data_IF_575228088543
#
_entry.id   IF_575228088543
#
_cell.length_a   1.000
_cell.length_b   1.000
_cell.length_c   1.000
_cell.angle_alpha   90.00
_cell.angle_beta   90.00
_cell.angle_gamma   90.00
#
_symmetry.space_group_name_H-M   'P 1'
#
loop_
_entity.id
_entity.type
_entity.pdbx_description
1 polymer ?
#
# COMPACT_ATOMS: atom_id res chain seq x y z
N UNK A 1 32.79 -20.95 -13.45
CA UNK A 1 31.92 -21.22 -14.02
C UNK A 1 31.07 -20.69 -13.67
N UNK A 2 31.10 -19.14 -12.46
CA UNK A 2 30.37 -18.07 -12.83
C UNK A 2 31.55 -17.52 -12.71
N UNK A 3 31.58 -16.47 -13.85
CA UNK A 3 32.48 -15.15 -13.85
C UNK A 3 32.35 -14.28 -12.91
N UNK A 4 32.95 -13.35 -12.62
CA UNK A 4 32.91 -12.18 -11.99
C UNK A 4 32.77 -11.03 -12.50
N UNK A 5 31.68 -10.84 -13.32
CA UNK A 5 30.87 -10.20 -14.59
C UNK A 5 30.11 -9.63 -13.70
N UNK A 6 29.85 -7.83 -15.02
CA UNK A 6 28.45 -7.23 -14.20
C UNK A 6 27.24 -7.74 -15.28
N UNK A 7 26.14 -7.09 -15.03
CA UNK A 7 24.72 -7.76 -16.06
C UNK A 7 25.28 -6.83 -17.43
N UNK A 8 25.71 -5.63 -17.64
CA UNK A 8 26.03 -5.18 -18.49
C UNK A 8 26.84 -6.19 -19.61
N UNK A 9 28.09 -6.86 -18.86
CA UNK A 9 28.86 -7.89 -19.31
C UNK A 9 28.22 -9.18 -19.51
N UNK A 10 27.06 -9.38 -19.27
CA UNK A 10 26.81 -10.88 -18.86
C UNK A 10 25.44 -10.83 -20.13
N UNK A 11 24.46 -9.94 -19.68
CA UNK A 11 22.96 -9.71 -20.44
C UNK A 11 23.25 -7.98 -20.74
N UNK A 12 23.48 -7.42 -21.63
CA UNK A 12 23.35 -6.35 -21.96
C UNK A 12 21.88 -5.67 -22.27
N UNK A 13 20.76 -6.80 -22.94
CA UNK A 13 19.29 -6.46 -22.22
C UNK A 13 18.79 -6.21 -21.45
N UNK A 14 18.94 -6.65 -20.64
CA UNK A 14 18.65 -7.13 -19.05
C UNK A 14 19.05 -5.41 -17.90
N UNK A 15 20.42 -5.36 -18.55
CA UNK A 15 21.04 -4.13 -18.11
C UNK A 15 20.30 -2.72 -18.90
N UNK A 16 20.19 -2.55 -19.82
CA UNK A 16 19.86 -1.75 -20.42
C UNK A 16 18.05 -1.57 -20.24
N UNK A 17 17.73 -2.70 -19.92
CA UNK A 17 16.11 -2.40 -19.37
C UNK A 17 15.93 -1.45 -17.78
N UNK A 18 17.26 -2.11 -17.31
CA UNK A 18 17.60 -1.39 -15.90
C UNK A 18 17.28 -0.23 -15.59
N UNK A 19 18.72 0.00 -16.84
CA UNK A 19 18.86 1.72 -16.92
C UNK A 19 17.97 2.75 -16.74
N UNK A 20 16.88 1.91 -18.19
CA UNK A 20 15.88 2.73 -19.00
C UNK A 20 14.83 3.15 -17.55
N UNK A 21 14.46 2.29 -16.35
CA UNK A 21 13.92 2.18 -15.28
C UNK A 21 14.06 3.22 -14.59
N UNK A 22 15.51 3.21 -14.33
CA UNK A 22 16.04 4.46 -13.65
C UNK A 22 16.04 5.63 -14.00
N UNK A 23 16.07 5.44 -15.40
CA UNK A 23 15.94 7.14 -16.26
C UNK A 23 14.53 7.58 -16.27
N UNK A 24 13.81 6.72 -15.75
CA UNK A 24 12.04 7.00 -16.13
C UNK A 24 11.75 7.15 -14.81
N UNK A 25 11.90 6.78 -13.99
CA UNK A 25 11.94 7.10 -12.09
C UNK A 25 12.24 8.45 -11.89
N UNK A 26 13.49 9.38 -12.55
CA UNK A 26 14.56 10.23 -12.34
C UNK A 26 13.53 11.54 -12.89
N UNK A 27 13.41 10.98 -14.41
CA UNK A 27 12.61 12.13 -15.34
C UNK A 27 11.04 12.09 -14.87
N UNK A 28 10.68 11.21 -14.09
CA UNK A 28 8.92 11.47 -13.98
C UNK A 28 8.73 11.81 -12.59
N UNK A 29 7.65 11.97 -12.29
CA UNK A 29 6.73 12.57 -11.56
C UNK A 29 5.83 11.37 -10.87
N UNK A 30 6.13 10.40 -10.00
CA UNK A 30 4.96 9.29 -8.99
C UNK A 30 4.25 9.69 -8.11
N UNK A 31 2.67 9.43 -8.91
CA UNK A 31 1.52 9.52 -7.90
C UNK A 31 1.00 8.60 -8.11
N UNK A 32 1.57 7.10 -7.88
CA UNK A 32 0.72 6.06 -8.01
C UNK A 32 0.63 6.10 -6.28
N UNK A 33 -0.26 6.17 -5.67
CA UNK A 33 -0.54 5.82 -3.78
C UNK A 33 0.26 4.94 -3.30
N UNK A 34 0.81 3.62 -3.94
CA UNK A 34 0.83 2.47 -3.29
C UNK A 34 2.37 2.46 -3.58
N UNK A 35 3.11 3.09 -4.81
CA UNK A 35 4.29 3.65 -4.84
C UNK A 35 5.81 4.26 -3.90
N UNK A 36 6.95 3.93 -3.81
CA UNK A 36 7.26 4.74 -2.88
C UNK A 36 9.18 4.67 -3.42
N UNK A 37 10.02 5.08 -3.08
CA UNK A 37 11.30 4.98 -3.23
C UNK A 37 11.72 4.61 -1.82
N UNK A 38 12.67 3.38 -2.02
CA UNK A 38 13.09 2.65 -0.57
C UNK A 38 14.61 2.71 -0.39
N UNK A 39 15.14 3.06 0.58
CA UNK A 39 16.57 3.52 1.07
C UNK A 39 17.36 3.10 -0.01
N UNK A 40 18.84 3.42 0.01
CA UNK A 40 20.00 2.69 -0.93
C UNK A 40 20.52 1.30 0.21
N UNK A 41 20.40 1.58 2.11
CA UNK A 41 20.33 0.27 3.02
C UNK A 41 19.43 -0.80 2.36
N UNK A 42 18.16 -0.24 1.82
CA UNK A 42 16.99 -1.35 2.00
C UNK A 42 17.32 -2.03 0.62
N UNK A 43 17.59 -1.08 -0.88
CA UNK A 43 18.19 -1.96 -1.80
C UNK A 43 19.12 -3.35 -1.56
N UNK A 44 20.28 -2.44 -0.99
CA UNK A 44 21.65 -3.08 -0.81
C UNK A 44 21.28 -4.80 0.00
N UNK A 45 20.53 -4.40 1.10
CA UNK A 45 20.32 -6.00 2.02
C UNK A 45 19.11 -6.65 0.64
N UNK A 46 18.46 -6.00 -0.25
CA UNK A 46 17.88 -6.72 -1.26
C UNK A 46 18.63 -8.03 -2.10
N UNK A 47 19.79 -6.75 -2.68
CA UNK A 47 20.59 -7.48 -3.47
C UNK A 47 21.86 -8.30 -2.54
N UNK A 48 21.46 -8.48 -1.62
CA UNK A 48 22.43 -9.57 -0.97
C UNK A 48 22.43 -11.09 -0.63
N UNK A 49 23.93 -11.11 -0.52
CA UNK A 49 24.08 -12.97 -0.65
C UNK A 49 23.01 -13.75 0.29
N UNK A 50 22.04 -13.38 0.91
CA UNK A 50 21.26 -13.73 1.74
C UNK A 50 20.45 -14.29 1.28
N UNK A 51 20.01 -13.99 -0.51
CA UNK A 51 19.10 -14.66 -1.31
C UNK A 51 19.88 -16.15 -1.48
N UNK A 52 20.58 -16.53 -1.50
CA UNK A 52 21.25 -17.90 -1.18
C UNK A 52 20.61 -19.06 -0.38
N UNK A 53 20.23 -18.33 1.09
CA UNK A 53 20.06 -19.26 1.92
C UNK A 53 18.82 -19.84 2.44
N UNK A 54 18.46 -21.09 2.36
CA UNK A 54 17.32 -21.36 2.53
C UNK A 54 17.58 -21.73 4.00
N UNK A 55 16.07 -21.67 4.88
CA UNK A 55 15.35 -21.49 6.00
C UNK A 55 14.48 -21.85 6.66
N UNK A 56 13.89 -22.68 6.37
CA UNK A 56 12.49 -23.15 6.51
C UNK A 56 11.95 -23.28 7.87
N UNK A 57 10.85 -22.85 8.80
CA UNK A 57 10.44 -22.70 9.83
C UNK A 57 10.78 -21.40 10.45
N UNK A 58 10.62 -21.35 12.09
CA UNK A 58 11.21 -20.18 11.96
C UNK A 58 12.70 -19.71 13.43
N UNK A 59 12.97 -19.00 13.45
CA UNK A 59 13.64 -18.32 14.76
C UNK A 59 14.68 -19.75 15.53
N UNK A 60 15.45 -20.49 15.58
CA UNK A 60 15.42 -21.79 16.86
C UNK A 60 14.97 -22.96 16.54
N UNK A 61 14.31 -22.84 15.21
CA UNK A 61 13.42 -24.15 15.45
C UNK A 61 13.15 -24.52 13.23
N UNK A 62 14.52 -24.03 12.96
CA UNK A 62 15.08 -24.17 11.40
C UNK A 62 15.01 -26.20 11.50
N UNK A 63 14.56 -26.27 9.84
CA UNK A 63 14.85 -27.83 9.40
C UNK A 63 16.62 -27.79 8.78
N UNK A 64 16.89 -26.72 8.30
CA UNK A 64 18.21 -26.59 7.94
C UNK A 64 19.15 -26.30 8.92
N UNK A 65 19.99 -26.86 8.69
CA UNK A 65 21.87 -26.28 9.07
C UNK A 65 22.17 -24.34 8.89
N UNK A 66 22.96 -23.82 9.55
CA UNK A 66 23.57 -22.57 9.18
C UNK A 66 22.67 -21.48 8.89
N UNK A 67 21.68 -22.01 9.81
CA UNK A 67 20.86 -20.65 9.83
C UNK A 67 21.22 -19.44 10.87
N UNK A 68 22.40 -19.71 11.66
CA UNK A 68 22.62 -18.71 13.06
C UNK A 68 22.58 -17.01 12.78
N UNK A 69 22.84 -16.41 11.77
CA UNK A 69 22.85 -15.70 11.25
C UNK A 69 21.80 -14.88 10.63
N UNK A 70 20.61 -16.05 9.99
CA UNK A 70 19.60 -15.84 9.51
C UNK A 70 18.58 -15.63 10.43
N UNK A 71 18.74 -16.96 11.70
CA UNK A 71 17.81 -16.12 12.96
C UNK A 71 17.93 -14.91 13.41
N UNK A 72 19.07 -14.31 13.85
CA UNK A 72 19.56 -13.16 14.34
C UNK A 72 18.96 -12.11 13.30
N UNK A 73 18.95 -12.24 12.23
CA UNK A 73 18.08 -11.36 10.92
C UNK A 73 16.64 -11.34 11.51
N UNK A 74 16.02 -12.42 11.12
CA UNK A 74 14.89 -12.36 11.39
C UNK A 74 14.16 -12.42 12.69
N UNK A 75 15.04 -12.28 13.48
CA UNK A 75 14.53 -11.70 15.45
C UNK A 75 14.96 -10.50 15.57
N UNK A 76 15.49 -9.55 14.99
CA UNK A 76 15.80 -8.63 14.41
C UNK A 76 14.75 -7.79 14.01
N UNK A 77 14.25 -8.16 12.96
CA UNK A 77 13.13 -7.73 12.23
C UNK A 77 11.61 -8.07 12.89
N UNK A 78 11.28 -9.13 13.69
CA UNK A 78 10.37 -9.33 14.35
C UNK A 78 10.42 -8.55 15.58
N UNK A 79 11.48 -8.24 16.11
CA UNK A 79 11.65 -6.92 17.33
C UNK A 79 11.04 -5.57 16.96
N UNK A 80 11.61 -5.71 16.19
CA UNK A 80 11.40 -3.88 15.38
C UNK A 80 9.94 -4.15 15.19
N UNK A 81 9.20 -4.73 14.10
CA UNK A 81 7.87 -5.06 13.72
C UNK A 81 7.55 -4.65 15.61
N UNK A 82 7.20 -5.43 16.28
CA UNK A 82 6.71 -5.60 17.45
C UNK A 82 6.87 -3.83 18.27
N UNK A 83 8.05 -3.51 18.13
CA UNK A 83 8.33 -2.32 18.55
C UNK A 83 7.47 -1.09 17.88
N UNK A 84 7.98 -1.03 16.65
CA UNK A 84 7.53 0.22 15.43
C UNK A 84 5.90 -0.20 15.74
N UNK A 85 4.95 -0.83 15.98
CA UNK A 85 3.51 -1.15 15.83
C UNK A 85 2.87 -0.99 17.15
N UNK A 86 3.54 -1.82 17.81
CA UNK A 86 3.33 -1.74 19.40
C UNK A 86 2.58 -3.36 19.22
N UNK A 87 3.08 -3.98 18.78
CA UNK A 87 2.45 -5.43 18.65
C UNK A 87 2.80 -5.83 19.67
N UNK A 88 1.96 -7.71 20.30
CA UNK A 88 2.54 -8.24 21.07
C UNK A 88 3.01 -9.44 20.50
N UNK A 89 2.77 -9.87 18.53
CA UNK A 89 3.21 -10.81 18.06
C UNK A 89 3.80 -10.21 16.87
N UNK A 90 4.18 -10.43 16.00
CA UNK A 90 4.71 -10.27 14.19
C UNK A 90 5.27 -11.39 13.36
N UNK A 91 5.02 -11.99 11.99
CA UNK A 91 5.29 -12.64 11.74
C UNK A 91 5.77 -11.58 10.04
N UNK A 92 7.09 -11.65 10.08
CA UNK A 92 7.82 -11.31 8.91
C UNK A 92 7.88 -12.06 7.46
N UNK A 93 7.56 -13.41 7.53
CA UNK A 93 7.85 -14.27 6.58
C UNK A 93 6.94 -13.91 5.68
N UNK A 94 5.85 -13.51 5.16
CA UNK A 94 5.25 -13.18 4.52
C UNK A 94 5.60 -13.19 3.11
N UNK A 95 5.73 -13.60 1.86
CA UNK A 95 6.50 -12.36 0.32
C UNK A 95 5.82 -11.39 -0.26
N UNK A 96 4.63 -11.33 0.17
CA UNK A 96 3.85 -10.06 -0.10
C UNK A 96 2.56 -10.02 0.34
N UNK A 97 1.83 -8.71 1.07
CA UNK A 97 0.82 -8.37 1.64
C UNK A 97 -0.38 -9.18 1.32
N UNK A 98 -0.64 -9.82 -0.03
CA UNK A 98 -2.00 -10.76 -0.49
C UNK A 98 -1.47 -12.59 -0.10
N UNK A 99 -0.42 -12.59 0.23
CA UNK A 99 0.10 -14.07 1.29
C UNK A 99 0.10 -13.46 2.26
N UNK A 100 0.48 -13.05 3.05
CA UNK A 100 0.08 -12.15 4.37
C UNK A 100 -1.40 -12.27 4.72
N UNK A 101 -2.46 -11.74 4.08
CA UNK A 101 -3.63 -11.59 3.91
C UNK A 101 -4.37 -13.27 3.91
N UNK A 102 -3.75 -14.13 2.74
CA UNK A 102 -4.23 -15.22 2.47
C UNK A 102 -4.16 -16.31 3.69
N UNK A 103 -2.73 -16.33 4.56
CA UNK A 103 -2.27 -16.50 5.51
C UNK A 103 -3.34 -16.65 6.72
N UNK A 104 -3.64 -15.18 6.92
CA UNK A 104 -4.98 -14.75 7.86
C UNK A 104 -6.13 -15.54 7.85
N UNK A 105 -6.41 -15.72 6.45
CA UNK A 105 -7.95 -16.12 6.09
C UNK A 105 -7.48 -17.76 6.31
N UNK A 106 -6.64 -18.23 6.17
CA UNK A 106 -6.20 -19.73 6.51
C UNK A 106 -5.97 -20.19 7.92
N UNK A 107 -5.76 -19.02 8.39
CA UNK A 107 -5.49 -19.59 9.82
C UNK A 107 -6.77 -18.99 10.76
N UNK A 108 -7.82 -18.41 9.82
CA UNK A 108 -9.18 -18.72 10.86
C UNK A 108 -10.20 -18.85 10.07
N UNK A 109 -10.09 -18.87 9.51
CA UNK A 109 -11.36 -19.60 8.31
C UNK A 109 -11.43 -21.22 8.15
N UNK A 110 -12.49 -21.26 7.38
CA UNK A 110 -12.63 -22.45 6.43
C UNK A 110 -13.21 -22.40 5.31
N UNK A 111 -12.88 -22.91 4.05
CA UNK A 111 -13.49 -22.77 2.56
C UNK A 111 -15.27 -22.79 3.34
N UNK A 112 -15.64 -22.00 2.06
CA UNK A 112 -17.14 -21.82 2.65
C UNK A 112 -17.72 -20.25 3.57
N UNK A 113 -16.90 -20.14 4.25
CA UNK A 113 -16.91 -19.08 5.30
C UNK A 113 -17.23 -18.11 4.73
N UNK A 114 -18.51 -16.93 5.66
CA UNK A 114 -19.00 -15.80 5.16
C UNK A 114 -18.21 -14.82 5.38
N UNK A 115 -17.23 -13.70 4.68
CA UNK A 115 -16.75 -12.78 4.95
C UNK A 115 -16.59 -11.27 4.47
N UNK A 116 -17.26 -10.32 5.25
CA UNK A 116 -17.19 -8.94 4.84
C UNK A 116 -16.17 -8.22 4.65
N UNK A 117 -16.37 -7.43 3.36
CA UNK A 117 -15.04 -6.71 3.33
C UNK A 117 -15.22 -5.49 2.35
N UNK A 118 -14.62 -4.89 2.14
CA UNK A 118 -14.87 -3.38 0.96
C UNK A 118 -15.05 -3.83 0.15
N UNK A 119 -16.01 -3.01 -0.95
CA UNK A 119 -16.36 -3.53 -2.26
C UNK A 119 -14.53 -2.81 -2.97
N UNK A 120 -13.99 -3.64 -4.04
CA UNK A 120 -13.37 -3.11 -4.87
C UNK A 120 -13.34 -1.82 -5.54
N UNK A 121 -14.86 -1.50 -5.90
CA UNK A 121 -15.60 -0.32 -6.85
C UNK A 121 -15.38 0.97 -5.71
N UNK A 122 -15.43 0.49 -4.34
CA UNK A 122 -15.68 1.25 -3.33
C UNK A 122 -13.85 1.49 -2.32
N UNK A 123 -12.99 1.44 -3.23
CA UNK A 123 -11.74 1.44 -2.67
C UNK A 123 -11.02 0.63 -1.85
N UNK A 124 -11.64 -0.53 -1.68
CA UNK A 124 -11.00 -2.08 -1.52
C UNK A 124 -10.09 -2.94 -1.82
N UNK A 125 -8.86 -3.71 -1.21
CA UNK A 125 -8.21 -4.60 -2.24
C UNK A 125 -8.89 -5.55 -2.70
N UNK A 126 -8.32 -6.34 -3.49
CA UNK A 126 -8.37 -7.43 -4.18
C UNK A 126 -8.41 -8.61 -3.08
N UNK A 127 -7.97 -8.80 -1.98
CA UNK A 127 -8.18 -10.00 -1.37
C UNK A 127 -9.05 -9.40 -0.09
N UNK A 128 -9.85 -8.46 -0.24
CA UNK A 128 -11.10 -8.52 0.43
C UNK A 128 -12.44 -8.42 0.15
N UNK A 129 -12.14 -9.71 -0.60
CA UNK A 129 -13.75 -10.62 -1.37
C UNK A 129 -13.96 -10.42 -2.76
N UNK A 130 -13.35 -10.03 -3.33
CA UNK A 130 -13.30 -9.47 -4.96
C UNK A 130 -13.47 -11.06 -5.74
N UNK A 131 -14.34 -11.45 -6.75
CA UNK A 131 -14.91 -12.44 -6.89
C UNK A 131 -13.26 -13.25 -7.77
N UNK A 132 -12.53 -12.34 -7.99
CA UNK A 132 -11.14 -13.09 -9.23
C UNK A 132 -10.10 -13.37 -8.20
N UNK A 133 -10.27 -12.49 -7.06
CA UNK A 133 -9.13 -13.22 -5.89
C UNK A 133 -9.28 -14.40 -5.28
N UNK A 134 -8.47 -14.89 -4.71
CA UNK A 134 -8.58 -16.61 -3.73
C UNK A 134 -9.67 -16.22 -2.64
N UNK A 135 -9.69 -14.89 -2.03
CA UNK A 135 -10.71 -14.10 -1.09
C UNK A 135 -12.04 -14.61 -1.42
N UNK A 136 -12.56 -14.55 -2.60
CA UNK A 136 -13.69 -14.14 -3.33
C UNK A 136 -14.22 -15.12 -4.10
N UNK A 137 -12.81 -16.34 -4.50
CA UNK A 137 -13.09 -17.56 -4.55
C UNK A 137 -13.54 -18.95 -4.10
N UNK A 138 -13.09 -18.70 -2.76
CA UNK A 138 -12.83 -19.49 -1.79
C UNK A 138 -14.06 -19.39 -0.77
N UNK A 139 -13.80 -18.15 -0.83
CA UNK A 139 -15.11 -17.53 0.92
C UNK A 139 -16.54 -16.97 0.11
N UNK A 140 -17.43 -17.40 0.82
CA UNK A 140 -18.74 -16.02 1.13
C UNK A 140 -18.66 -14.83 1.12
N UNK A 141 -17.80 -14.21 0.34
CA UNK A 141 -17.97 -13.02 0.10
C UNK A 141 -18.79 -11.93 -0.03
N UNK A 142 -19.32 -11.14 1.40
CA UNK A 142 -20.49 -10.00 1.00
C UNK A 142 -19.48 -8.49 1.16
N UNK A 143 -19.99 -8.04 0.56
CA UNK A 143 -19.25 -6.36 0.10
C UNK A 143 -20.06 -5.15 1.04
N UNK A 144 -19.44 -4.66 1.96
CA UNK A 144 -20.22 -3.01 1.96
C UNK A 144 -19.40 -2.30 1.08
N UNK A 145 -19.58 -0.78 1.16
CA UNK A 145 -19.44 0.38 0.37
C UNK A 145 -19.10 1.31 1.16
N UNK A 146 -19.28 2.36 0.21
CA UNK A 146 -19.25 3.91 0.72
C UNK A 146 -20.66 4.69 0.92
N UNK A 147 -21.28 5.41 1.94
CA UNK A 147 -22.25 6.54 1.31
C UNK A 147 -22.00 6.89 0.16
N UNK A 148 -22.90 6.93 -0.53
CA UNK A 148 -23.39 7.65 -1.64
C UNK A 148 -23.06 9.05 -1.70
N UNK A 149 -23.70 9.80 -0.64
CA UNK A 149 -23.69 11.34 -0.84
C UNK A 149 -22.11 11.33 -0.04
N UNK A 150 -21.96 11.64 1.02
CA UNK A 150 -20.77 11.67 1.46
C UNK A 150 -19.37 11.34 0.75
N UNK A 151 -19.73 9.94 0.62
CA UNK A 151 -18.56 9.15 0.09
C UNK A 151 -17.30 8.28 0.95
N UNK A 152 -18.07 8.49 2.89
CA UNK A 152 -17.45 8.06 3.68
C UNK A 152 -17.67 6.46 3.91
N UNK A 153 -16.93 5.75 4.71
CA UNK A 153 -17.61 4.60 5.23
C UNK A 153 -18.82 4.61 5.56
N UNK A 154 -19.85 3.74 5.10
CA UNK A 154 -21.39 3.83 6.14
C UNK A 154 -20.86 2.44 6.84
N UNK A 155 -20.48 2.83 8.14
CA UNK A 155 -20.75 1.83 9.11
C UNK A 155 -22.18 1.68 9.89
N UNK A 156 -23.20 2.50 9.28
CA UNK A 156 -24.47 1.73 9.69
C UNK A 156 -24.87 0.44 8.61
N UNK A 157 -24.31 0.70 7.70
CA UNK A 157 -24.41 -0.80 6.60
C UNK A 157 -23.70 -1.25 6.70
N UNK A 158 -22.64 -1.34 7.06
CA UNK A 158 -21.24 -2.58 7.32
C UNK A 158 -22.17 -3.27 8.65
N UNK A 159 -22.79 -2.38 9.94
CA UNK A 159 -23.25 -3.29 10.67
C UNK A 159 -24.53 -3.95 10.50
N UNK A 160 -25.57 -3.29 9.68
CA UNK A 160 -26.90 -4.11 8.78
C UNK A 160 -26.68 -4.70 8.65
N UNK A 161 -25.23 -4.92 7.21
CA UNK A 161 -24.89 -6.41 6.77
C UNK A 161 -24.33 -7.56 7.74
N UNK A 162 -23.61 -6.94 8.60
CA UNK A 162 -23.19 -8.07 9.60
C UNK A 162 -24.04 -8.78 10.47
N UNK A 163 -25.04 -7.82 10.66
CA UNK A 163 -26.44 -8.88 11.89
C UNK A 163 -27.11 -9.77 10.46
N UNK A 164 -27.21 -9.38 9.42
CA UNK A 164 -28.08 -10.00 8.34
C UNK A 164 -27.30 -11.19 7.56
N UNK A 165 -25.66 -10.95 7.49
CA UNK A 165 -24.93 -12.13 7.14
C UNK A 165 -24.07 -12.82 7.85
N UNK A 166 -23.92 -12.53 9.14
CA UNK A 166 -23.72 -12.99 10.44
C UNK A 166 -21.77 -13.51 10.02
N UNK A 167 -21.10 -12.62 9.41
CA UNK A 167 -19.71 -12.97 8.93
C UNK A 167 -19.06 -13.74 9.92
N UNK A 168 -17.93 -14.66 9.69
CA UNK A 168 -16.90 -14.74 10.41
C UNK A 168 -15.99 -14.10 10.53
N UNK A 169 -15.61 -13.47 10.07
CA UNK A 169 -14.72 -12.18 9.48
C UNK A 169 -14.75 -10.65 9.39
N UNK A 170 -14.74 -9.73 9.95
CA UNK A 170 -14.88 -8.71 8.90
C UNK A 170 -13.29 -8.20 8.40
N UNK A 171 -13.57 -7.71 7.60
CA UNK A 171 -12.15 -7.31 6.87
C UNK A 171 -12.12 -5.60 6.50
N UNK A 172 -11.40 -4.75 7.37
CA UNK A 172 -11.29 -3.61 7.16
C UNK A 172 -9.86 -3.24 6.61
N UNK A 173 -10.22 -2.17 5.92
CA UNK A 173 -8.97 -1.49 5.46
C UNK A 173 -9.26 -1.27 4.09
N UNK A 174 -8.41 -0.39 3.02
CA UNK A 174 -8.40 0.32 1.35
C UNK A 174 -7.67 0.26 1.02
N UNK A 175 -7.71 0.12 -0.33
CA UNK A 175 -6.68 0.89 -1.18
C UNK A 175 -6.80 2.47 -1.63
N UNK A 176 -8.02 2.93 -1.56
CA UNK A 176 -8.34 4.14 -2.52
C UNK A 176 -9.17 4.65 -1.28
N UNK A 177 -9.14 5.15 -0.30
CA UNK A 177 -10.53 6.17 0.48
C UNK A 177 -9.05 6.83 1.23
N UNK A 178 -10.16 8.28 1.07
CA UNK A 178 -8.88 9.30 1.87
C UNK A 178 -9.40 9.58 3.05
N UNK A 179 -10.11 8.74 3.97
CA UNK A 179 -10.38 9.72 5.47
C UNK A 179 -9.80 8.45 6.45
N UNK A 180 -9.48 9.14 7.67
CA UNK A 180 -9.46 8.07 9.05
C UNK A 180 -10.36 7.26 8.50
N UNK A 181 -10.31 5.72 9.04
CA UNK A 181 -11.15 5.14 9.36
C UNK A 181 -11.41 4.56 11.48
N UNK A 182 -12.61 4.53 11.60
CA UNK A 182 -13.01 4.27 13.06
C UNK A 182 -12.33 3.26 13.03
N UNK A 183 -11.50 2.21 13.82
CA UNK A 183 -11.49 0.89 13.98
C UNK A 183 -11.82 0.27 14.86
N UNK A 184 -12.35 0.72 15.89
CA UNK A 184 -13.33 1.16 16.63
C UNK A 184 -14.66 0.71 16.40
N UNK A 185 -15.10 1.39 15.56
CA UNK A 185 -16.44 1.18 15.81
C UNK A 185 -16.65 -0.63 14.49
N UNK A 186 -15.62 -0.69 13.90
CA UNK A 186 -15.39 -1.89 12.86
C UNK A 186 -15.17 -2.83 14.49
N UNK A 187 -14.36 -2.67 15.51
CA UNK A 187 -14.48 -3.50 16.34
C UNK A 187 -15.83 -4.14 17.28
N UNK A 188 -16.01 -2.88 17.42
CA UNK A 188 -17.42 -2.57 18.04
C UNK A 188 -18.68 -3.87 17.48
N UNK A 189 -19.07 -3.48 15.68
CA UNK A 189 -19.67 -4.42 14.77
C UNK A 189 -19.34 -5.67 15.01
N UNK A 190 -18.35 -6.25 15.22
CA UNK A 190 -17.27 -7.51 14.60
C UNK A 190 -17.87 -8.01 16.10
N UNK A 191 -18.01 -7.71 17.62
CA UNK A 191 -18.24 -7.90 18.70
C UNK A 191 -19.60 -8.60 18.38
N UNK A 192 -20.54 -7.57 18.00
CA UNK A 192 -22.03 -7.69 17.82
C UNK A 192 -21.61 -9.28 17.43
N UNK A 193 -21.32 -9.39 16.19
CA UNK A 193 -21.87 -10.79 15.53
C UNK A 193 -21.20 -12.30 15.75
N UNK A 194 -19.97 -11.49 16.70
CA UNK A 194 -19.08 -12.96 17.06
C UNK A 194 -18.02 -12.85 16.18
N UNK A 195 -17.60 -12.23 15.09
CA UNK A 195 -16.71 -12.17 13.83
C UNK A 195 -15.26 -11.86 14.73
N UNK A 196 -14.43 -12.13 13.92
CA UNK A 196 -12.88 -11.61 14.15
C UNK A 196 -13.28 -10.33 12.95
N UNK A 197 -12.10 -9.88 13.82
CA UNK A 197 -12.06 -8.23 12.99
C UNK A 197 -10.49 -8.59 12.86
N UNK A 198 -10.09 -8.17 10.94
CA UNK A 198 -8.91 -8.37 10.29
C UNK A 198 -8.48 -6.99 9.52
N UNK A 199 -7.32 -6.29 10.15
CA UNK A 199 -7.61 -4.96 9.51
C UNK A 199 -6.27 -5.04 8.40
N UNK A 200 -6.71 -4.79 7.21
CA UNK A 200 -4.99 -4.76 5.91
C UNK A 200 -4.92 -3.14 6.09
N UNK A 201 -3.77 -2.30 7.23
CA UNK A 201 -3.60 -1.42 7.07
C UNK A 201 -2.47 -0.94 6.13
N UNK A 202 -2.26 -1.79 4.72
CA UNK A 202 -1.13 -1.92 3.77
C UNK A 202 -0.62 -0.24 3.36
N UNK A 203 -1.99 0.46 2.96
CA UNK A 203 -1.91 1.67 2.51
C UNK A 203 -1.24 2.66 3.77
N UNK A 204 -1.61 2.57 4.70
CA UNK A 204 -1.11 3.69 5.68
C UNK A 204 -0.56 3.14 6.94
N UNK A 205 0.22 1.92 6.78
CA UNK A 205 0.80 1.48 7.60
C UNK A 205 2.30 2.50 7.91
N UNK A 206 3.00 3.19 6.98
CA UNK A 206 4.25 4.48 7.19
C UNK A 206 2.96 5.86 7.94
N UNK A 207 2.23 5.84 7.98
CA UNK A 207 1.26 7.32 8.68
C UNK A 207 1.11 6.60 10.06
N UNK A 208 0.57 5.18 10.34
CA UNK A 208 0.11 4.35 11.57
C UNK A 208 1.95 3.92 12.68
N UNK A 209 2.70 4.16 11.84
CA UNK A 209 4.10 3.75 12.26
C UNK A 209 4.90 4.66 13.14
N UNK A 210 4.11 6.26 12.29
CA UNK A 210 4.98 7.59 12.79
C UNK A 210 4.07 8.44 13.47
N UNK A 211 3.12 7.32 13.81
CA UNK A 211 1.62 7.97 15.16
C UNK A 211 0.61 9.17 14.26
N UNK A 212 0.67 9.26 13.15
CA UNK A 212 -0.04 10.10 12.27
C UNK A 212 -1.38 9.86 11.69
N UNK A 213 -1.34 8.30 12.10
CA UNK A 213 -3.04 7.70 11.75
C UNK A 213 -3.38 7.05 12.69
N UNK A 214 -4.26 6.58 12.88
CA UNK A 214 -4.53 5.81 13.69
C UNK A 214 -4.48 4.64 13.93
N UNK A 215 -3.54 3.58 14.94
CA UNK A 215 -3.50 2.44 14.76
C UNK A 215 -4.89 1.37 15.57
N UNK A 216 -4.82 0.44 14.04
CA UNK A 216 -5.40 -0.94 13.97
C UNK A 216 -5.02 -2.06 15.18
N UNK A 217 -3.82 -2.43 15.73
CA UNK A 217 -2.53 -2.98 15.69
C UNK A 217 -3.59 -4.13 17.26
N UNK A 218 -3.73 -2.90 18.02
CA UNK A 218 -4.65 -3.59 19.58
C UNK A 218 -5.82 -3.65 19.07
N UNK A 219 -6.84 -3.05 18.28
CA UNK A 219 -8.14 -3.04 18.38
C UNK A 219 -8.25 -4.63 17.36
N UNK A 220 -7.93 -4.48 16.37
CA UNK A 220 -7.99 -5.99 15.71
C UNK A 220 -7.88 -7.30 16.21
N UNK A 221 -8.02 -8.39 15.47
CA UNK A 221 -7.73 -9.72 16.05
C UNK A 221 -6.09 -10.09 15.46
N UNK A 222 -6.66 -9.62 14.41
CA UNK A 222 -4.83 -9.47 13.43
C UNK A 222 -5.02 -8.36 12.21
N UNK A 223 -3.66 -7.68 12.50
CA UNK A 223 -3.05 -6.58 11.67
C UNK A 223 -2.40 -7.03 10.48
N UNK A 224 -2.38 -6.66 8.98
CA UNK A 224 -1.34 -7.38 8.15
C UNK A 224 -1.23 -5.66 7.28
N UNK A 225 0.10 -5.51 6.73
CA UNK A 225 0.05 -4.53 6.32
C UNK A 225 1.34 -4.94 4.95
N UNK A 226 1.90 -4.25 3.36
CA UNK A 226 2.52 -4.40 3.48
C UNK A 226 3.85 -3.24 3.28
N UNK A 227 4.90 -3.57 2.87
CA UNK A 227 6.42 -2.58 3.77
C UNK A 227 6.62 -1.75 2.56
N UNK A 228 5.80 -1.86 1.74
CA UNK A 228 6.92 -1.18 0.51
C UNK A 228 6.03 0.02 -0.01
N UNK A 229 5.14 0.58 0.94
CA UNK A 229 4.15 1.58 0.61
C UNK A 229 4.43 2.93 1.18
N UNK A 230 3.20 3.30 1.99
CA UNK A 230 3.99 4.11 3.04
C UNK A 230 4.91 3.98 4.06
N UNK A 231 4.98 2.85 4.53
CA UNK A 231 6.28 2.37 4.52
C UNK A 231 7.88 2.53 4.44
N UNK A 232 7.54 2.90 3.14
CA UNK A 232 9.13 2.91 2.68
C UNK A 232 10.05 1.89 2.35
N UNK A 233 9.54 0.67 3.07
CA UNK A 233 10.79 -0.94 2.42
C UNK A 233 10.50 -1.52 1.72
N UNK A 234 11.03 -3.04 1.35
CA UNK A 234 11.05 -3.60 0.37
C UNK A 234 9.73 -4.52 0.16
N UNK A 235 9.53 -4.32 -1.43
CA UNK A 235 7.78 -5.01 -1.72
C UNK A 235 7.97 -7.03 -0.76
N UNK A 236 7.25 -6.32 -0.21
CA UNK A 236 7.13 -7.50 1.26
C UNK A 236 5.53 -7.44 1.98
N UNK A 237 5.69 -8.43 2.58
CA UNK A 237 4.34 -8.81 3.56
C UNK A 237 4.52 -8.70 5.06
N UNK A 238 3.84 -8.26 5.86
CA UNK A 238 4.06 -8.22 7.31
C UNK A 238 2.60 -8.69 8.34
N UNK A 239 2.70 -9.79 9.21
CA UNK A 239 1.40 -9.69 10.02
C UNK A 239 1.54 -9.71 11.45
N UNK A 240 0.64 -8.59 11.92
CA UNK A 240 0.97 -8.37 13.41
C UNK A 240 -0.30 -8.69 14.09
N UNK A 241 -0.13 -8.94 14.79
CA UNK A 241 -1.30 -9.33 16.16
C UNK A 241 -1.38 -8.93 17.97
N UNK A 242 -2.33 -8.36 18.78
CA UNK A 242 -2.36 -8.17 20.08
C UNK A 242 -2.24 -10.00 20.34
N UNK A 243 -1.68 -9.82 22.06
CA UNK A 243 -1.21 -11.10 22.70
C UNK A 243 -2.90 -12.14 22.02
N UNK A 244 -2.24 -12.76 21.56
CA UNK A 244 -3.25 -14.14 21.54
C UNK A 244 -2.77 -15.39 21.42
N UNK A 245 -2.48 -16.33 22.06
CA UNK A 245 -1.64 -17.85 21.78
C UNK A 245 -2.17 -18.20 21.25
N UNK A 246 -3.72 -18.70 20.62
CA UNK A 246 -4.46 -19.24 20.04
C UNK A 246 -3.92 -18.84 18.46
N UNK A 247 -4.33 -17.74 18.39
CA UNK A 247 -4.41 -17.29 17.29
C UNK A 247 -2.79 -17.37 16.72
N UNK A 248 -1.73 -16.88 17.14
CA UNK A 248 -0.01 -16.69 16.61
C UNK A 248 -0.03 -18.07 16.40
N UNK A 249 -0.14 -18.90 17.08
CA UNK A 249 -0.21 -20.75 16.62
C UNK A 249 -0.74 -21.08 15.36
N UNK A 250 -2.00 -20.44 14.96
CA UNK A 250 -2.48 -20.83 14.23
C UNK A 250 -1.81 -19.60 12.96
N UNK A 251 -1.15 -18.57 12.93
CA UNK A 251 -0.57 -17.59 11.96
C UNK A 251 0.26 -18.19 11.44
N UNK A 252 1.00 -19.01 12.35
CA UNK A 252 2.30 -19.46 12.48
C UNK A 252 2.18 -20.55 11.49
N UNK A 253 1.43 -21.06 11.83
CA UNK A 253 1.37 -22.49 11.06
C UNK A 253 0.85 -22.36 9.30
N UNK A 254 0.06 -21.15 9.26
CA UNK A 254 -0.74 -20.80 8.31
C UNK A 254 0.00 -19.86 7.34
N UNK A 255 1.04 -19.45 7.76
CA UNK A 255 2.40 -19.28 6.69
C UNK A 255 3.36 -20.27 6.49
N UNK A 256 3.75 -20.63 7.41
CA UNK A 256 4.48 -21.90 7.06
C UNK A 256 4.18 -23.55 8.34
N UNK A 257 4.34 -24.41 7.65
CA UNK A 257 3.89 -24.78 6.27
C UNK A 257 2.83 -24.42 5.00
N UNK A 258 1.91 -23.79 5.46
CA UNK A 258 0.48 -23.73 5.09
C UNK A 258 0.00 -22.91 3.89
N UNK A 259 1.03 -22.01 4.14
CA UNK A 259 0.93 -21.16 2.67
C UNK A 259 2.15 -20.82 2.15
N UNK A 260 3.55 -21.05 2.33
CA UNK A 260 4.56 -20.79 2.18
C UNK A 260 5.51 -21.86 2.83
N UNK A 261 7.31 -21.87 1.73
CA UNK A 261 8.01 -23.07 1.83
C UNK A 261 8.96 -21.33 2.93
N UNK A 262 9.99 -22.13 1.91
CA UNK A 262 11.37 -20.92 2.67
C UNK A 262 11.30 -19.31 2.72
N UNK A 263 11.24 -18.68 3.51
CA UNK A 263 11.39 -17.54 4.15
C UNK A 263 12.50 -16.78 2.48
N UNK A 264 11.94 -15.12 1.96
CA UNK A 264 12.95 -14.51 1.34
C UNK A 264 13.91 -13.72 2.52
N UNK A 265 15.10 -14.53 2.82
CA UNK A 265 16.32 -13.86 4.24
C UNK A 265 16.27 -12.59 3.51
N UNK A 266 17.03 -12.54 2.15
CA UNK A 266 17.31 -10.94 2.12
C UNK A 266 15.97 -9.94 1.69
N UNK A 267 14.81 -10.33 1.42
CA UNK A 267 13.85 -9.19 2.17
C UNK A 267 13.43 -9.44 3.27
N UNK A 268 13.63 -10.29 4.73
CA UNK A 268 13.51 -10.15 6.04
C UNK A 268 14.39 -8.82 6.67
N UNK A 269 15.68 -9.08 5.87
CA UNK A 269 17.08 -8.18 6.53
C UNK A 269 16.54 -6.76 5.69
N UNK A 270 16.16 -6.47 4.72
CA UNK A 270 15.33 -5.18 3.92
C UNK A 270 14.35 -4.72 4.91
N UNK A 271 13.90 -5.95 5.67
CA UNK A 271 12.13 -5.02 6.45
C UNK A 271 13.09 -4.86 7.47
N UNK A 272 13.34 -5.02 8.13
CA UNK A 272 14.62 -5.18 9.80
C UNK A 272 15.13 -3.60 9.24
N UNK A 273 15.58 -3.41 8.28
CA UNK A 273 16.51 -1.81 8.18
C UNK A 273 14.97 -0.94 7.97
N UNK A 274 14.33 -1.83 7.28
CA UNK A 274 13.10 -0.37 6.78
C UNK A 274 12.48 -0.11 8.09
N UNK A 275 12.39 -0.93 9.04
CA UNK A 275 11.19 -0.73 10.21
C UNK A 275 12.58 0.40 11.09
N UNK A 276 14.00 -0.06 11.12
CA UNK A 276 14.73 1.01 11.94
C UNK A 276 14.54 2.22 11.58
N UNK A 277 14.77 2.07 10.18
CA UNK A 277 14.42 4.12 9.62
C UNK A 277 13.49 4.46 10.00
N UNK A 278 11.93 3.52 10.12
CA UNK A 278 10.76 3.99 10.66
C UNK A 278 10.42 4.45 12.00
N UNK A 279 11.33 4.00 12.96
CA UNK A 279 11.80 4.58 14.58
C UNK A 279 12.55 5.71 14.44
N UNK A 280 13.03 6.64 13.25
CA UNK A 280 13.83 7.79 13.42
C UNK A 280 13.32 9.10 13.52
N UNK A 281 13.46 9.48 14.43
CA UNK A 281 12.07 10.76 14.66
C UNK A 281 12.28 11.27 13.39
N UNK A 282 13.18 11.82 12.36
CA UNK A 282 12.83 12.67 11.04
C UNK A 282 11.73 11.41 10.20
N UNK A 283 11.48 10.35 10.19
CA UNK A 283 10.40 9.25 9.63
C UNK A 283 9.35 10.00 10.12
N UNK A 284 8.75 10.78 11.08
CA UNK A 284 7.69 11.33 11.70
C UNK A 284 7.40 12.46 10.68
N UNK A 285 8.03 13.19 10.48
CA UNK A 285 8.45 14.85 9.67
C UNK A 285 8.01 14.06 8.50
N UNK A 286 8.57 12.88 7.80
CA UNK A 286 8.83 12.80 6.50
C UNK A 286 6.99 12.13 6.50
N UNK A 287 6.45 11.12 7.14
CA UNK A 287 5.11 11.39 7.15
C UNK A 287 4.10 12.10 7.56
N UNK A 288 4.04 13.30 8.31
CA UNK A 288 3.40 14.25 8.39
C UNK A 288 3.77 15.13 7.15
N UNK A 289 4.47 15.51 6.47
CA UNK A 289 4.98 16.17 5.01
C UNK A 289 3.90 15.28 4.23
N UNK A 290 3.98 14.05 3.81
CA UNK A 290 3.46 13.27 3.33
C UNK A 290 1.46 13.31 3.04
N UNK A 291 1.33 14.00 4.38
CA UNK A 291 -0.49 14.09 4.57
C UNK A 291 -0.49 15.47 4.17
N UNK A 292 0.35 16.65 4.31
CA UNK A 292 0.41 17.52 4.39
C UNK A 292 0.31 18.32 2.28
N UNK A 293 1.43 17.26 1.65
CA UNK A 293 1.27 17.11 0.75
C UNK A 293 0.23 16.62 -0.14
N UNK A 294 -0.37 15.51 -0.01
CA UNK A 294 -1.69 15.30 -0.51
C UNK A 294 -3.43 16.62 -0.04
N UNK A 295 -3.25 16.82 1.11
CA UNK A 295 -4.11 17.61 1.15
C UNK A 295 -3.92 19.22 0.42
N UNK A 296 -2.73 19.64 0.82
CA UNK A 296 -2.29 20.78 -0.38
C UNK A 296 -2.80 20.31 -1.87
N UNK A 297 -2.39 19.45 -2.91
CA UNK A 297 -2.73 19.13 -3.70
C UNK A 297 -4.69 19.14 -4.17
N UNK A 298 -5.10 18.26 -3.04
CA UNK A 298 -6.45 18.26 -2.70
C UNK A 298 -7.08 19.51 -2.91
N UNK A 299 -6.48 20.46 -1.89
CA UNK A 299 -6.91 22.15 -2.20
C UNK A 299 -7.01 22.91 -3.53
N UNK A 300 -5.94 22.40 -4.07
CA UNK A 300 -5.54 23.20 -5.43
C UNK A 300 -6.64 22.84 -6.26
N UNK A 301 -6.64 21.60 -6.42
CA UNK A 301 -8.14 20.79 -7.65
C UNK A 301 -9.33 21.18 -7.25
N UNK A 302 -9.48 21.15 -5.61
CA UNK A 302 -10.82 21.52 -5.47
C UNK A 302 -11.56 23.13 -5.87
N UNK A 303 -9.77 23.74 -5.80
CA UNK A 303 -10.18 25.49 -5.99
C UNK A 303 -10.53 25.27 -7.73
N UNK A 304 -10.21 24.38 -8.48
CA UNK A 304 -10.05 24.43 -10.18
C UNK A 304 -11.06 24.24 -10.21
N UNK A 305 -12.11 23.32 -9.37
CA UNK A 305 -13.83 22.89 -9.77
C UNK A 305 -13.83 21.84 -9.69
N UNK A 306 -12.93 21.18 -9.53
CA UNK A 306 -12.87 19.09 -9.20
C UNK A 306 -13.34 18.86 -8.08
N UNK A 307 -13.75 17.79 -8.26
CA UNK A 307 -14.34 16.77 -7.01
C UNK A 307 -13.62 15.95 -6.62
N UNK A 308 -13.21 15.80 -4.98
CA UNK A 308 -12.38 14.78 -4.31
C UNK A 308 -13.41 14.09 -3.58
N UNK A 309 -13.01 12.70 -4.16
CA UNK A 309 -14.14 11.95 -3.09
C UNK A 309 -14.44 12.05 -1.53
N UNK A 310 -15.03 12.02 -1.00
CA UNK A 310 -15.09 12.76 0.52
C UNK A 310 -14.78 13.94 0.88
N UNK A 311 -14.85 14.61 -0.14
CA UNK A 311 -14.51 15.95 0.28
C UNK A 311 -13.03 16.65 0.64
N UNK A 312 -11.81 15.99 0.17
CA UNK A 312 -10.72 15.86 0.79
C UNK A 312 -9.83 14.71 1.08
N UNK A 313 -8.66 15.00 2.14
CA UNK A 313 -8.00 14.02 2.61
C UNK A 313 -7.56 14.46 3.58
N UNK A 314 -7.26 13.14 4.42
CA UNK A 314 -6.48 13.09 6.40
C UNK A 314 -5.76 11.86 5.31
N UNK A 315 -4.94 11.12 4.70
CA UNK A 315 -3.76 10.56 4.95
C UNK A 315 -3.61 10.49 3.46
N UNK A 316 -2.39 9.78 3.01
CA UNK A 316 -1.55 10.06 1.89
C UNK A 316 -2.16 10.23 0.43
N UNK A 317 -3.46 10.05 0.45
CA UNK A 317 -4.18 9.92 -1.17
C UNK A 317 -5.31 10.37 -0.89
N UNK A 318 -5.62 10.60 -2.43
CA UNK A 318 -7.51 11.04 -2.72
C UNK A 318 -7.72 10.59 -4.11
N UNK A 319 -8.98 10.58 -4.31
CA UNK A 319 -9.77 10.02 -5.57
C UNK A 319 -10.01 11.53 -5.84
N UNK A 320 -9.69 11.75 -7.50
CA UNK A 320 -10.33 12.67 -7.82
C UNK A 320 -10.63 12.45 -8.96
N UNK A 321 -12.30 12.45 -9.06
CA UNK A 321 -13.68 12.12 -10.03
C UNK A 321 -13.57 13.08 -10.82
N UNK A 322 -13.74 12.60 -12.48
CA UNK A 322 -13.92 13.09 -13.63
C UNK A 322 -15.24 13.14 -13.94
N UNK A 323 -16.05 12.87 -13.60
CA UNK A 323 -17.39 12.87 -13.95
C UNK A 323 -18.16 14.25 -14.54
N UNK A 324 -17.90 15.33 -13.69
CA UNK A 324 -18.41 16.49 -14.04
C UNK A 324 -17.67 17.41 -15.51
N UNK A 325 -16.38 16.92 -15.79
CA UNK A 325 -15.43 17.46 -16.37
C UNK A 325 -15.74 16.08 -18.10
N UNK A 326 -16.12 15.45 -17.55
CA UNK A 326 -16.68 14.58 -18.98
C UNK A 326 -15.47 13.75 -19.58
N UNK A 327 -14.60 13.52 -18.73
CA UNK A 327 -13.03 13.01 -18.54
C UNK A 327 -12.97 11.80 -18.20
N UNK A 328 -12.89 10.56 -19.06
CA UNK A 328 -12.63 9.35 -18.21
C UNK A 328 -10.85 8.65 -17.32
N UNK A 329 -11.26 7.86 -16.70
CA UNK A 329 -9.97 7.76 -16.03
C UNK A 329 -8.82 7.25 -17.01
N UNK A 330 -9.11 6.57 -17.94
CA UNK A 330 -8.08 6.52 -18.82
C UNK A 330 -7.43 7.23 -19.80
N UNK A 331 -8.22 8.26 -20.07
CA UNK A 331 -7.57 9.47 -20.57
C UNK A 331 -6.85 10.27 -20.16
N UNK A 332 -7.35 10.75 -18.71
CA UNK A 332 -6.98 11.05 -17.96
C UNK A 332 -5.46 10.30 -17.62
N UNK A 333 -4.86 8.87 -17.54
CA UNK A 333 -4.06 8.55 -17.09
C UNK A 333 -3.15 8.27 -18.18
N UNK A 334 -3.33 8.85 -19.59
CA UNK A 334 -2.65 8.62 -20.66
C UNK A 334 -2.39 9.88 -21.10
N UNK A 335 -3.31 10.77 -20.86
CA UNK A 335 -2.49 12.83 -20.86
C UNK A 335 -1.19 12.77 -19.84
N UNK A 336 -1.85 12.59 -18.74
CA UNK A 336 -0.78 12.81 -17.86
C UNK A 336 0.34 12.19 -17.69
N UNK A 337 0.43 10.99 -17.98
CA UNK A 337 1.65 9.90 -18.27
C UNK A 337 2.61 10.42 -19.63
N UNK A 338 2.16 10.68 -20.70
CA UNK A 338 2.81 11.39 -21.71
C UNK A 338 3.52 12.76 -21.17
N UNK A 339 3.16 14.01 -19.87
CA UNK A 339 3.41 14.69 -19.17
C UNK A 339 4.93 14.24 -18.25
N UNK A 340 4.67 12.63 -18.30
CA UNK A 340 5.83 12.38 -17.05
C UNK A 340 5.18 12.51 -16.00
N UNK A 341 3.45 12.76 -15.92
CA UNK A 341 3.11 12.75 -14.26
C UNK A 341 2.48 11.34 -14.09
N UNK A 342 3.05 10.28 -13.27
CA UNK A 342 2.57 8.68 -13.37
C UNK A 342 1.57 8.94 -12.22
N UNK A 343 -0.07 8.38 -12.60
CA UNK A 343 -0.99 8.18 -12.34
C UNK A 343 -1.34 6.57 -12.30
N UNK A 344 -2.94 6.04 -11.77
CA UNK A 344 -3.57 5.44 -11.84
C UNK A 344 -4.66 5.33 -11.98
N UNK A 345 -5.87 5.31 -12.98
CA UNK A 345 -7.25 5.30 -13.17
C UNK A 345 -7.68 4.62 -11.95
N UNK A 346 -8.92 4.87 -11.37
CA UNK A 346 -9.27 4.15 -10.39
C UNK A 346 -10.83 4.45 -10.57
N UNK A 347 -12.06 3.50 -10.31
CA UNK A 347 -12.90 3.95 -10.25
C UNK A 347 -13.62 5.02 -9.10
N UNK A 348 -14.40 5.46 -9.32
CA UNK A 348 -15.13 6.37 -8.28
C UNK A 348 -16.54 5.85 -7.62
N UNK A 349 -17.17 6.19 -6.46
CA UNK A 349 -18.32 5.49 -6.20
C UNK A 349 -19.65 6.36 -7.12
N UNK A 350 -20.34 5.04 -7.33
CA UNK A 350 -21.07 5.04 -8.48
C UNK A 350 -20.77 5.48 -10.08
N UNK A 351 -19.39 4.90 -10.16
CA UNK A 351 -18.92 5.01 -11.51
C UNK A 351 -19.87 4.89 -12.52
N UNK A 352 -20.22 5.68 -13.49
CA UNK A 352 -21.15 5.00 -15.02
C UNK A 352 -20.61 4.52 -15.64
N UNK A 353 -18.89 3.89 -15.64
CA UNK A 353 -17.99 3.37 -16.07
C UNK A 353 -17.49 1.77 -15.85
N UNK A 354 -17.14 1.31 -17.17
CA UNK A 354 -17.01 0.26 -16.68
C UNK A 354 -15.21 0.20 -16.29
N UNK A 355 -14.98 -0.48 -14.89
CA UNK A 355 -13.43 -0.83 -14.56
C UNK A 355 -12.33 -0.79 -15.22
N UNK A 356 -12.38 -0.84 -16.64
CA UNK A 356 -11.66 -0.63 -17.44
C UNK A 356 -11.08 0.44 -17.77
N UNK A 357 -12.33 1.51 -17.64
CA UNK A 357 -12.12 2.98 -18.64
C UNK A 357 -12.31 3.41 -17.14
N UNK A 358 -12.90 3.67 -16.18
CA UNK A 358 -13.19 4.20 -15.12
C UNK A 358 -13.69 5.87 -15.14
N UNK A 359 -13.98 6.80 -13.97
CA UNK A 359 -14.23 7.87 -13.76
C UNK A 359 -13.79 9.02 -13.31
N UNK A 360 -12.38 8.26 -12.74
CA UNK A 360 -11.49 8.72 -11.63
C UNK A 360 -9.74 8.33 -12.14
N UNK A 361 -9.14 9.30 -10.86
CA UNK A 361 -7.77 8.93 -10.68
C UNK A 361 -7.80 8.94 -9.56
N UNK A 362 -6.59 8.21 -9.21
CA UNK A 362 -6.21 7.89 -7.73
C UNK A 362 -4.70 8.69 -7.68
N UNK A 363 -4.21 9.69 -6.91
CA UNK A 363 -3.13 10.21 -6.73
C UNK A 363 -2.83 10.19 -5.00
N UNK A 364 -1.43 9.99 -5.02
CA UNK A 364 -0.77 9.87 -3.70
C UNK A 364 0.67 10.95 -3.59
N UNK A 365 0.93 10.61 -2.35
CA UNK A 365 2.16 11.72 -2.12
C UNK A 365 3.46 11.34 -1.44
N UNK A 366 3.53 9.95 -0.92
CA UNK A 366 4.78 9.17 -0.12
C UNK A 366 5.85 9.26 -1.48
N UNK A 367 5.96 8.90 -2.79
CA UNK A 367 7.56 8.94 -3.31
C UNK A 367 7.51 10.31 -3.58
N UNK A 368 6.70 11.38 -4.00
CA UNK A 368 7.31 13.10 -4.13
C UNK A 368 7.76 13.42 -2.98
N UNK A 369 6.80 12.78 -1.58
CA UNK A 369 7.59 13.39 -0.32
C UNK A 369 8.70 12.74 -0.17
N UNK A 370 9.04 12.03 -0.60
CA UNK A 370 11.00 10.54 -0.13
C UNK A 370 11.70 11.87 -1.49
N UNK A 371 11.14 12.10 -2.69
CA UNK A 371 11.69 12.84 -3.27
C UNK A 371 12.32 14.21 -3.25
N UNK A 372 11.75 14.28 -1.89
CA UNK A 372 11.77 15.84 -1.71
C UNK A 372 10.73 16.98 -1.74
N UNK A 373 9.60 16.76 -2.16
CA UNK A 373 8.67 17.91 -2.65
C UNK A 373 8.50 17.92 -1.63
N UNK A 374 7.98 19.68 -1.52
CA UNK A 374 7.23 20.12 -0.16
C UNK A 374 5.78 20.80 -1.03
N UNK A 375 5.07 21.40 0.02
CA UNK A 375 3.94 21.84 -0.24
C UNK A 375 3.77 22.82 -1.46
N UNK A 376 5.04 23.65 -1.83
CA UNK A 376 4.76 24.46 -2.70
C UNK A 376 4.73 24.01 -4.19
N UNK A 377 5.37 22.98 -3.78
CA UNK A 377 6.06 21.94 -5.37
C UNK A 377 4.80 21.28 -6.33
N UNK A 378 4.14 20.90 -4.71
CA UNK A 378 3.17 19.67 -4.85
C UNK A 378 1.72 20.90 -5.48
N UNK A 379 1.45 22.12 -5.09
CA UNK A 379 0.61 22.89 -5.18
C UNK A 379 0.72 23.32 -6.76
N UNK A 380 1.99 23.71 -7.52
CA UNK A 380 2.18 23.89 -8.75
C UNK A 380 2.06 22.60 -9.43
N UNK A 381 2.35 20.93 -9.04
CA UNK A 381 1.77 19.92 -9.37
C UNK A 381 0.73 19.73 -9.89
N UNK A 382 -0.42 20.09 -9.09
CA UNK A 382 -1.82 20.13 -9.21
C UNK A 382 -2.08 21.19 -9.88
N UNK A 383 -1.35 21.96 -9.92
CA UNK A 383 -1.81 23.19 -11.22
C UNK A 383 -1.59 22.41 -12.44
N UNK A 384 -0.65 22.16 -12.60
CA UNK A 384 -0.18 21.56 -13.59
C UNK A 384 -1.31 20.15 -14.24
N UNK A 385 -1.56 19.40 -13.58
CA UNK A 385 -2.45 18.23 -13.94
C UNK A 385 -3.95 18.79 -14.33
N UNK A 386 -4.31 20.13 -13.55
CA UNK A 386 -5.49 20.69 -14.02
C UNK A 386 -5.07 21.23 -15.62
N UNK A 387 -4.50 21.79 -15.56
CA UNK A 387 -4.46 22.60 -16.80
C UNK A 387 -4.66 21.62 -18.06
N UNK A 388 -3.86 20.16 -17.89
CA UNK A 388 -3.94 19.03 -18.66
C UNK A 388 -5.50 18.45 -18.84
N UNK A 389 -6.04 18.38 -17.53
CA UNK A 389 -7.45 17.95 -17.36
C UNK A 389 -8.43 18.57 -18.01
N UNK A 390 -8.29 20.22 -18.10
CA UNK A 390 -9.00 21.48 -18.85
C UNK A 390 -8.93 21.50 -19.92
N UNK A 391 -7.35 21.36 -20.57
CA UNK A 391 -7.34 21.18 -22.14
C UNK A 391 -7.75 20.19 -22.81
N UNK A 392 -8.34 19.35 -21.93
CA UNK A 392 -8.74 17.31 -22.43
C UNK A 392 -7.76 16.91 -23.47
N UNK A 393 -6.39 17.45 -22.61
CA UNK A 393 -5.13 16.70 -23.72
C UNK A 393 -4.47 17.05 -24.64
N UNK A 394 -4.89 18.53 -24.85
CA UNK A 394 -4.24 19.59 -25.81
C UNK A 394 -2.38 19.08 -25.76
N UNK A 395 -2.23 18.85 -26.72
CA UNK A 395 -0.59 18.26 -26.81
C UNK A 395 0.34 19.53 -26.83
N UNK A 396 -0.26 20.44 -26.80
CA UNK A 396 0.95 21.78 -26.53
C UNK A 396 1.21 22.30 -25.03
N UNK A 397 -0.29 21.56 -24.52
CA UNK A 397 -0.15 21.97 -22.75
C UNK A 397 0.60 21.13 -22.30
N UNK A 398 0.33 19.48 -23.05
CA UNK A 398 1.00 18.09 -22.43
C UNK A 398 2.64 18.53 -22.54
N UNK A 399 2.98 18.87 -23.59
CA UNK A 399 4.43 19.28 -23.86
C UNK A 399 4.97 20.04 -23.23
N UNK A 400 3.85 21.68 -22.81
CA UNK A 400 4.75 22.40 -21.82
C UNK A 400 4.72 22.50 -20.48
N UNK A 401 3.95 21.24 -19.98
CA UNK A 401 4.07 20.63 -18.72
C UNK A 401 4.91 19.43 -18.50
N UNK A 402 4.67 18.80 -19.60
CA UNK A 402 6.54 17.89 -19.55
C UNK A 402 7.44 18.56 -19.12
N UNK A 403 7.76 19.57 -20.16
CA UNK A 403 8.91 20.41 -19.67
C UNK A 403 8.82 21.01 -18.48
N UNK A 404 8.21 21.37 -17.70
CA UNK A 404 8.36 21.77 -16.48
C UNK A 404 8.82 20.61 -15.27
N UNK A 405 8.26 19.58 -15.56
CA UNK A 405 8.18 18.08 -14.83
C UNK A 405 9.95 18.01 -14.97
N UNK A 406 10.48 17.76 -16.38
CA UNK A 406 11.60 18.12 -16.52
C UNK A 406 12.63 18.93 -15.74
N UNK A 407 12.66 19.71 -15.83
CA UNK A 407 12.68 20.53 -14.67
C UNK A 407 12.64 20.72 -13.09
N UNK A 408 11.56 20.32 -12.66
CA UNK A 408 11.52 20.10 -11.70
C UNK A 408 12.05 18.87 -10.97
N UNK A 409 11.66 18.34 -11.87
CA UNK A 409 12.41 16.09 -11.66
C UNK A 409 14.11 16.23 -11.66
N UNK A 410 14.36 17.50 -11.57
CA UNK A 410 16.17 17.64 -12.22
C UNK A 410 16.69 18.50 -11.20
N UNK A 411 16.19 19.02 -10.13
CA UNK A 411 15.99 19.87 -8.91
C UNK A 411 16.10 19.09 -7.98
N UNK A 412 15.26 17.69 -7.72
CA UNK A 412 14.62 16.97 -6.52
C UNK A 412 15.13 15.41 -7.31
N UNK A 413 16.70 15.05 -7.49
CA UNK A 413 16.73 13.90 -7.62
C UNK A 413 16.20 12.94 -7.17
N UNK A 414 15.74 11.52 -7.34
CA UNK A 414 15.67 10.17 -6.73
C UNK A 414 16.54 9.87 -6.14
N UNK A 415 17.94 9.32 -6.94
CA UNK A 415 18.56 8.61 -6.20
C UNK A 415 20.21 9.51 -6.26
N UNK A 416 20.15 10.78 -5.70
CA UNK A 416 21.12 11.77 -5.46
C UNK A 416 22.06 11.40 -4.54
N UNK A 417 23.45 10.58 -4.90
CA UNK A 417 24.16 10.57 -3.94
C UNK A 417 24.66 11.45 -2.65
#
# INVERSE_FOLDING_TARGET
MFANISIAEFDPEIAQAITNEDARQEAHIELIASENYCSPAVMEAQGSKLTNKYAECYPGKRYYGGCEYVDVIEQLAIDRAKELFGADYANVQPHAGSQANSAVYLALLNPGDTVLGMSLAHGGHLTHGAKVSFSGKTYNAIQYGLNPETGEIDYEEVERLAIEHKPRMIVAGFSAYSQIVDWQRFRDIADKVGAYLFVDMAHVAGLVAAGVYPSPVQIADVTTTTTHKTLRGPRSGLILAKANEEIEKKLQSAVFPGNQGGPLVHAVAAKAICFKEAMAPEYKVYQQQVVKNAQAMAEVLIARGYDIVSGGTENHLFLLSLIKQDVTGKEADAWLGAAHITVNKNAVPNDPRSPFVTSGIRIGTPAVTTRGFGEAEVRELAGWIADILDSKGDEAVINAVKAKVEAVCAKFPVYAN
#
